data_IF_912125174512
#
_entry.id   IF_912125174512
#
_cell.length_a   1.000
_cell.length_b   1.000
_cell.length_c   1.000
_cell.angle_alpha   90.00
_cell.angle_beta   90.00
_cell.angle_gamma   90.00
#
_symmetry.space_group_name_H-M   'P 1'
#
loop_
_entity.id
_entity.type
_entity.pdbx_description
1 polymer ?
#
# COMPACT_ATOMS: atom_id res chain seq x y z
N UNK A 1 11.79 6.85 -8.48
CA UNK A 1 10.51 5.70 -8.68
C UNK A 1 9.52 5.76 -7.77
N UNK A 2 8.03 6.47 -7.35
CA UNK A 2 7.69 6.61 -6.73
C UNK A 2 6.58 5.26 -5.89
N UNK A 3 7.39 5.02 -4.86
CA UNK A 3 6.46 3.68 -4.28
C UNK A 3 4.87 4.05 -4.27
N UNK A 4 4.17 4.98 -3.71
CA UNK A 4 3.19 5.94 -3.82
C UNK A 4 2.35 5.64 -5.30
N UNK A 5 3.01 5.65 -6.19
CA UNK A 5 2.48 5.73 -7.93
C UNK A 5 2.20 3.92 -7.89
N UNK A 6 3.53 3.39 -8.05
CA UNK A 6 3.23 2.10 -8.30
C UNK A 6 1.61 1.16 -6.92
N UNK A 7 1.98 1.84 -5.86
CA UNK A 7 1.10 1.17 -4.82
C UNK A 7 -0.58 2.07 -5.22
N UNK A 8 -0.60 3.11 -6.15
CA UNK A 8 -1.95 3.21 -6.83
C UNK A 8 -2.08 2.54 -7.96
N UNK A 9 -1.09 2.35 -8.79
CA UNK A 9 -1.69 1.44 -9.54
C UNK A 9 -1.92 -0.12 -9.07
N UNK A 10 -1.35 -0.47 -8.65
CA UNK A 10 -1.65 -1.73 -7.75
C UNK A 10 -3.12 -2.10 -6.88
N UNK A 11 -3.55 -0.94 -6.29
CA UNK A 11 -4.98 -0.45 -5.77
C UNK A 11 -5.61 -0.64 -7.09
N UNK A 12 -5.56 0.27 -8.46
CA UNK A 12 -5.81 0.40 -9.67
C UNK A 12 -6.32 -1.35 -9.92
N UNK A 13 -5.56 -1.90 -10.35
CA UNK A 13 -5.48 -3.58 -10.43
C UNK A 13 -6.15 -4.42 -9.90
N UNK A 14 -6.35 -4.52 -8.39
CA UNK A 14 -6.96 -5.02 -7.68
C UNK A 14 -8.12 -4.80 -7.44
N UNK A 15 -8.07 -3.78 -6.72
CA UNK A 15 -9.88 -3.00 -6.84
C UNK A 15 -10.44 -2.39 -7.37
N UNK A 16 -9.59 -1.57 -8.64
CA UNK A 16 -10.40 -1.16 -9.69
C UNK A 16 -10.81 0.50 -9.36
N UNK A 17 -9.78 0.83 -8.25
CA UNK A 17 -9.83 2.61 -7.66
C UNK A 17 -8.87 3.31 -8.44
N UNK A 18 -9.44 4.41 -8.90
CA UNK A 18 -8.94 5.28 -9.68
C UNK A 18 -7.42 5.75 -8.85
N UNK A 19 -6.29 5.52 -9.76
CA UNK A 19 -4.86 6.14 -8.77
C UNK A 19 -5.36 8.01 -8.57
N UNK A 20 -6.01 8.19 -9.44
CA UNK A 20 -5.63 10.11 -9.01
C UNK A 20 -6.96 10.30 -8.38
N UNK A 21 -8.15 9.30 -7.62
CA UNK A 21 -9.33 9.47 -6.54
C UNK A 21 -8.30 9.38 -5.21
N UNK A 22 -7.68 8.71 -5.26
CA UNK A 22 -6.68 7.75 -3.90
C UNK A 22 -5.58 9.12 -3.93
N UNK A 23 -6.12 10.15 -2.90
CA UNK A 23 -5.17 10.82 -1.54
C UNK A 23 -4.46 10.82 -0.95
N UNK A 24 -3.07 10.48 -1.12
CA UNK A 24 -2.18 10.20 -0.31
C UNK A 24 -2.42 10.35 1.37
N UNK A 25 -3.12 11.20 1.48
CA UNK A 25 -3.69 11.90 3.20
C UNK A 25 -4.67 11.68 3.21
N UNK A 26 -5.35 10.85 2.44
CA UNK A 26 -6.82 10.29 2.62
C UNK A 26 -6.89 8.74 3.31
N UNK A 27 -7.80 8.23 4.34
CA UNK A 27 -8.01 7.05 4.92
C UNK A 27 -8.55 5.96 4.04
N UNK A 28 -7.86 5.24 3.51
CA UNK A 28 -7.89 3.98 2.80
C UNK A 28 -9.44 3.83 2.50
N UNK A 29 -10.09 3.07 4.04
CA UNK A 29 -11.18 2.94 4.39
C UNK A 29 -12.27 4.43 3.45
N UNK A 30 -12.03 5.54 3.33
CA UNK A 30 -12.71 6.40 2.35
C UNK A 30 -13.09 6.03 1.29
N UNK A 31 -12.16 5.33 0.39
CA UNK A 31 -12.02 4.47 -1.01
C UNK A 31 -12.98 3.16 -0.99
N UNK A 32 -13.22 3.11 0.22
CA UNK A 32 -14.17 1.39 0.34
C UNK A 32 -12.86 -0.18 0.42
N UNK A 33 -11.67 0.31 0.99
CA UNK A 33 -10.66 -0.81 1.24
C UNK A 33 -10.81 -0.90 3.02
N UNK A 34 -11.60 -1.73 3.50
CA UNK A 34 -12.18 -2.07 4.32
C UNK A 34 -10.63 -3.23 4.71
N UNK A 35 -10.57 -3.90 6.34
CA UNK A 35 -9.63 -4.45 6.64
C UNK A 35 -9.49 -5.28 6.35
N UNK A 36 -10.74 -6.16 5.16
CA UNK A 36 -10.25 -7.23 4.44
C UNK A 36 -9.73 -6.98 3.11
N UNK A 37 -9.86 -5.97 2.32
CA UNK A 37 -9.28 -5.21 1.28
C UNK A 37 -7.68 -4.71 1.72
N UNK A 38 -7.81 -4.43 2.76
CA UNK A 38 -6.57 -3.86 3.77
C UNK A 38 -5.18 -4.96 3.65
N UNK A 39 -5.80 -6.55 3.99
CA UNK A 39 -5.40 -7.45 3.90
C UNK A 39 -4.83 -7.92 2.53
N UNK A 40 -5.61 -8.23 1.74
CA UNK A 40 -5.27 -8.38 0.02
C UNK A 40 -4.57 -7.68 -0.40
N UNK A 41 -4.73 -6.00 -0.27
CA UNK A 41 -3.92 -5.28 -0.52
C UNK A 41 -2.37 -5.21 0.21
N UNK A 42 -1.93 -5.67 1.07
CA UNK A 42 -0.63 -5.93 1.69
C UNK A 42 0.10 -7.23 1.35
N UNK A 43 -0.93 -7.93 1.09
CA UNK A 43 0.01 -9.36 0.69
C UNK A 43 0.23 -9.48 -0.68
N UNK A 44 -0.74 -8.80 -1.51
CA UNK A 44 -0.21 -7.83 -2.90
C UNK A 44 1.36 -7.14 -3.14
N UNK A 45 1.12 -6.30 -2.12
CA UNK A 45 2.21 -5.14 -1.78
C UNK A 45 3.90 -6.32 -1.46
N UNK A 46 3.31 -7.06 -1.00
CA UNK A 46 4.52 -7.95 -0.39
C UNK A 46 5.00 -9.18 -1.67
N UNK A 47 4.18 -9.57 -2.09
CA UNK A 47 4.22 -10.49 -3.58
C UNK A 47 4.87 -9.64 -4.40
N UNK A 48 4.23 -8.26 -4.67
CA UNK A 48 5.37 -7.60 -6.18
C UNK A 48 6.60 -6.95 -5.78
N UNK A 49 6.88 -6.23 -4.89
CA UNK A 49 7.69 -5.83 -3.71
C UNK A 49 8.95 -6.90 -3.42
N UNK A 50 8.30 -8.16 -2.93
CA UNK A 50 9.02 -9.28 -2.65
C UNK A 50 9.55 -8.17 -1.14
N UNK A 51 8.64 -8.33 -0.45
CA UNK A 51 9.08 -7.65 1.02
C UNK A 51 8.15 -8.43 1.86
N UNK A 52 8.59 -8.48 3.26
CA UNK A 52 7.52 -9.04 4.39
C UNK A 52 7.22 -7.77 4.94
N UNK A 53 6.00 -8.03 5.59
CA UNK A 53 5.46 -7.01 6.43
C UNK A 53 5.03 -7.29 7.89
N UNK A 54 5.41 -6.82 8.64
CA UNK A 54 5.85 -7.47 10.44
C UNK A 54 4.14 -7.01 10.86
N UNK A 55 3.02 -8.06 11.24
CA UNK A 55 2.32 -7.96 11.27
C UNK A 55 1.73 -7.15 12.56
N UNK A 56 2.70 -6.28 12.97
CA UNK A 56 2.51 -5.58 14.00
C UNK A 56 2.15 -3.74 13.03
N UNK A 57 2.84 -3.67 12.23
CA UNK A 57 3.19 -2.53 11.17
C UNK A 57 1.81 -1.98 10.40
N UNK A 58 0.62 -3.12 10.46
CA UNK A 58 -0.68 -3.00 9.57
C UNK A 58 -1.28 -1.91 10.19
N UNK A 59 -0.83 -1.03 10.82
CA UNK A 59 -1.95 0.22 11.28
C UNK A 59 -1.96 1.55 10.40
N UNK A 60 -1.33 1.15 9.34
CA UNK A 60 -1.47 2.28 8.48
C UNK A 60 -2.46 2.78 7.50
N UNK A 61 -2.98 3.32 8.25
CA UNK A 61 -4.69 4.01 7.29
C UNK A 61 -4.32 4.45 6.09
N UNK A 62 -3.41 5.62 5.98
CA UNK A 62 -3.24 6.17 4.57
C UNK A 62 -1.98 5.97 3.63
N UNK A 63 -2.37 6.51 2.36
CA UNK A 63 -1.50 5.61 1.14
C UNK A 63 0.04 6.48 1.68
N UNK A 64 0.22 7.57 1.68
CA UNK A 64 1.14 8.51 2.16
C UNK A 64 1.95 7.81 3.43
N UNK A 65 1.32 6.92 4.28
CA UNK A 65 2.48 5.86 5.42
C UNK A 65 2.59 4.79 4.78
N UNK A 66 1.51 4.24 3.87
CA UNK A 66 1.29 2.71 3.33
C UNK A 66 3.14 2.81 2.38
N UNK A 67 3.16 3.59 1.21
CA UNK A 67 4.09 4.21 0.34
C UNK A 67 5.43 4.81 1.16
N UNK A 68 5.52 5.56 2.38
CA UNK A 68 6.80 5.82 3.09
C UNK A 68 7.20 4.09 3.91
N UNK A 69 6.15 3.46 4.51
CA UNK A 69 6.75 2.20 4.95
C UNK A 69 7.55 0.95 3.97
N UNK A 70 7.01 0.81 2.67
CA UNK A 70 7.14 -0.08 1.60
C UNK A 70 8.69 0.27 1.29
N UNK A 71 9.29 2.21 1.23
CA UNK A 71 10.03 2.48 0.59
C UNK A 71 11.04 2.18 1.93
N UNK A 72 10.99 2.33 3.17
CA UNK A 72 11.63 2.21 4.30
C UNK A 72 12.26 0.50 4.20
N UNK A 73 10.77 -0.48 3.95
CA UNK A 73 11.14 -1.96 3.66
C UNK A 73 12.32 -2.28 2.81
N UNK A 74 12.13 -1.81 1.21
CA UNK A 74 12.54 -1.79 0.26
C UNK A 74 13.98 -1.59 0.69
N UNK A 75 14.39 -0.39 1.12
CA UNK A 75 15.45 0.46 1.48
C UNK A 75 16.27 -1.15 2.22
N UNK A 76 15.70 -1.25 3.49
CA UNK A 76 16.65 -2.17 3.98
C UNK A 76 16.67 -4.18 3.60
N UNK A 77 15.87 -3.66 2.71
CA UNK A 77 15.70 -5.16 1.83
C UNK A 77 16.98 -5.81 0.72
N UNK A 78 17.08 -4.45 0.45
CA UNK A 78 18.24 -4.38 -0.74
C UNK A 78 19.84 -4.09 -0.08
N UNK A 79 19.90 -3.73 1.25
CA UNK A 79 20.92 -3.60 1.91
C UNK A 79 21.40 -4.84 2.70
#
# INVERSE_FOLDING_TARGET
MNTLEELKQLIKSSFGIEPETLKADAPLADYGLDSLSLAELLFAIEEHFNLDFPDDRADVKTLAGLAALIDELKLAAIA
#
